data_IF_261671801897
#
_entry.id   IF_261671801897
#
_cell.length_a   1.000
_cell.length_b   1.000
_cell.length_c   1.000
_cell.angle_alpha   90.00
_cell.angle_beta   90.00
_cell.angle_gamma   90.00
#
_symmetry.space_group_name_H-M   'P 1'
#
loop_
_entity.id
_entity.type
_entity.pdbx_description
1 polymer ?
#
# COMPACT_ATOMS: atom_id res chain seq x y z
N UNK A 1 -61.66 -15.81 19.03
CA UNK A 1 -61.13 -17.54 19.59
C UNK A 1 -60.42 -18.02 18.20
N UNK A 2 -59.53 -18.41 19.10
CA UNK A 2 -57.91 -19.17 18.59
C UNK A 2 -56.88 -18.48 17.90
N UNK A 3 -55.69 -18.11 18.26
CA UNK A 3 -55.41 -19.03 19.19
C UNK A 3 -53.55 -18.63 19.76
N UNK A 4 -52.75 -17.98 20.45
CA UNK A 4 -51.87 -17.99 21.05
C UNK A 4 -50.93 -19.05 20.87
N UNK A 5 -49.78 -19.31 20.05
CA UNK A 5 -48.80 -20.27 20.62
C UNK A 5 -47.58 -19.26 20.44
N UNK A 6 -47.12 -18.67 21.92
CA UNK A 6 -46.03 -18.07 22.10
C UNK A 6 -44.33 -19.50 21.72
N UNK A 7 -43.67 -19.11 20.94
CA UNK A 7 -42.51 -19.93 21.10
C UNK A 7 -41.28 -18.80 21.37
N UNK A 8 -41.05 -19.17 22.98
CA UNK A 8 -39.46 -18.04 22.85
C UNK A 8 -38.19 -19.05 22.83
N UNK A 9 -37.49 -18.33 21.58
CA UNK A 9 -36.07 -19.32 21.46
C UNK A 9 -35.30 -17.53 22.01
N UNK A 10 -34.71 -17.86 23.02
CA UNK A 10 -33.36 -17.13 23.43
C UNK A 10 -32.55 -17.76 22.97
N UNK A 11 -32.03 -16.62 21.61
CA UNK A 11 -30.51 -16.85 20.76
C UNK A 11 -29.99 -15.60 21.37
N UNK A 12 -28.95 -15.78 21.99
CA UNK A 12 -28.02 -14.63 22.08
C UNK A 12 -28.11 -13.53 21.04
N UNK A 13 -27.80 -12.43 21.77
CA UNK A 13 -27.48 -11.27 20.78
C UNK A 13 -25.68 -10.83 20.61
N UNK A 14 -25.20 -12.29 19.45
CA UNK A 14 -23.63 -11.89 19.26
C UNK A 14 -24.13 -10.02 18.66
N UNK A 15 -23.56 -9.40 19.16
CA UNK A 15 -23.23 -7.98 18.50
C UNK A 15 -21.95 -7.75 17.45
N UNK A 16 -22.32 -8.33 16.36
CA UNK A 16 -20.81 -8.28 15.26
C UNK A 16 -20.78 -6.72 14.88
N UNK A 17 -20.22 -6.01 15.12
CA UNK A 17 -19.99 -4.86 14.79
C UNK A 17 -19.52 -4.94 13.98
N UNK A 18 -20.03 -5.31 12.64
CA UNK A 18 -19.57 -4.51 10.77
C UNK A 18 -18.96 -3.41 11.23
N UNK A 19 -18.16 -3.13 10.96
CA UNK A 19 -17.95 -1.34 9.97
C UNK A 19 -17.98 -1.53 8.78
N UNK A 20 -18.78 -0.77 9.35
CA UNK A 20 -20.20 0.05 7.86
C UNK A 20 -19.32 1.08 7.42
N UNK A 21 -18.30 0.56 6.40
CA UNK A 21 -17.88 1.48 5.80
C UNK A 21 -18.51 1.08 4.37
N UNK A 22 -19.35 1.60 3.80
CA UNK A 22 -20.52 1.55 2.31
C UNK A 22 -21.51 2.06 2.53
N UNK A 23 -22.16 2.37 1.79
CA UNK A 23 -23.38 3.06 1.11
C UNK A 23 -23.67 4.74 0.75
N UNK A 24 -23.07 5.38 -0.09
CA UNK A 24 -24.16 6.72 -0.62
C UNK A 24 -23.49 6.61 -2.28
N UNK A 25 -24.46 7.27 -2.54
CA UNK A 25 -24.92 6.43 -4.02
C UNK A 25 -24.41 8.08 -4.89
N UNK A 26 -22.72 7.94 -5.53
CA UNK A 26 -22.41 8.92 -6.04
C UNK A 26 -22.34 8.56 -7.81
N UNK A 27 -24.10 9.36 -8.48
CA UNK A 27 -23.73 10.02 -9.46
C UNK A 27 -23.61 10.81 -9.51
N UNK A 28 -22.17 11.46 -10.46
CA UNK A 28 -22.05 12.78 -11.05
C UNK A 28 -20.38 12.45 -11.61
N UNK A 29 -20.53 12.62 -12.85
CA UNK A 29 -18.99 13.05 -13.84
C UNK A 29 -18.11 13.47 -12.91
N UNK A 30 -16.62 13.57 -12.54
CA UNK A 30 -15.78 14.22 -11.90
C UNK A 30 -15.26 15.27 -13.14
N UNK A 31 -15.26 16.83 -12.94
CA UNK A 31 -14.38 17.83 -13.74
C UNK A 31 -13.19 16.95 -14.25
N UNK A 32 -12.88 17.58 -15.12
CA UNK A 32 -11.72 17.15 -16.40
C UNK A 32 -10.26 17.41 -15.57
N UNK A 33 -9.38 16.21 -15.13
CA UNK A 33 -7.95 16.70 -14.43
C UNK A 33 -7.43 17.94 -14.71
N UNK A 34 -6.71 18.68 -13.53
CA UNK A 34 -6.15 19.89 -13.99
C UNK A 34 -4.62 19.50 -13.92
N UNK A 35 -4.15 18.19 -13.91
CA UNK A 35 -2.87 18.09 -13.62
C UNK A 35 -1.89 17.79 -14.89
N UNK A 36 -2.64 18.12 -16.31
CA UNK A 36 -2.61 17.82 -17.37
C UNK A 36 -1.92 19.54 -17.61
N UNK A 37 -2.30 20.23 -17.43
CA UNK A 37 -2.33 21.60 -18.01
C UNK A 37 -1.18 22.66 -16.95
N UNK A 38 -0.76 21.82 -15.75
CA UNK A 38 0.72 22.58 -15.47
C UNK A 38 1.89 22.25 -15.45
N UNK A 39 2.10 21.08 -15.81
CA UNK A 39 3.69 20.29 -16.50
C UNK A 39 4.14 21.10 -17.44
N UNK A 40 2.95 21.45 -18.20
CA UNK A 40 3.85 21.79 -19.42
C UNK A 40 4.18 23.61 -19.42
N UNK A 41 3.71 24.42 -18.28
CA UNK A 41 4.54 25.87 -17.86
C UNK A 41 5.74 25.83 -16.84
N UNK A 42 5.97 24.98 -15.98
CA UNK A 42 6.78 25.03 -15.25
C UNK A 42 8.42 24.71 -15.77
N UNK A 43 8.50 24.08 -17.08
CA UNK A 43 9.23 23.58 -17.94
C UNK A 43 10.18 24.79 -18.72
N UNK A 44 9.49 26.14 -18.26
CA UNK A 44 10.01 27.04 -19.17
C UNK A 44 10.53 28.61 -18.23
N UNK A 45 10.84 28.29 -16.87
CA UNK A 45 11.30 29.15 -16.14
C UNK A 45 12.12 28.76 -15.04
N UNK A 46 13.23 28.49 -15.41
CA UNK A 46 14.51 28.75 -14.54
C UNK A 46 15.73 28.23 -14.70
N UNK A 47 16.56 29.64 -15.91
CA UNK A 47 18.03 29.86 -15.96
C UNK A 47 18.92 30.32 -14.49
N UNK A 48 19.80 29.31 -14.48
CA UNK A 48 20.86 30.18 -13.66
C UNK A 48 20.81 30.91 -12.43
N UNK A 49 21.05 30.22 -11.14
CA UNK A 49 22.54 30.58 -10.15
C UNK A 49 23.00 29.90 -9.56
N UNK A 50 24.00 29.42 -9.61
CA UNK A 50 24.80 28.67 -8.03
C UNK A 50 25.37 29.94 -7.01
N UNK A 51 25.18 29.11 -5.95
CA UNK A 51 26.27 29.44 -5.27
C UNK A 51 27.20 27.90 -4.53
N UNK A 52 28.04 27.28 -4.68
CA UNK A 52 29.48 27.00 -3.65
C UNK A 52 28.85 26.30 -2.25
N UNK A 53 28.95 24.91 -2.46
CA UNK A 53 29.78 24.15 -1.25
C UNK A 53 30.70 24.39 0.25
N UNK A 54 29.45 23.52 0.75
CA UNK A 54 30.15 23.36 2.53
C UNK A 54 29.86 21.16 2.60
N UNK A 55 31.01 21.22 2.60
CA UNK A 55 31.27 19.54 2.30
C UNK A 55 30.80 18.82 3.60
N UNK A 56 30.31 17.85 3.81
CA UNK A 56 30.22 16.95 4.58
C UNK A 56 30.17 15.17 4.06
N UNK A 57 31.30 15.21 4.03
CA UNK A 57 31.87 13.18 3.48
C UNK A 57 31.41 12.50 4.39
N UNK A 58 30.81 11.38 4.18
CA UNK A 58 30.46 9.83 4.66
C UNK A 58 29.98 9.16 3.46
N UNK A 59 30.70 8.46 3.06
CA UNK A 59 30.62 7.59 1.77
C UNK A 59 30.18 5.98 2.27
N UNK A 60 29.14 5.93 1.68
CA UNK A 60 29.05 4.35 1.29
C UNK A 60 29.29 3.87 0.05
N UNK A 61 30.24 2.81 -0.74
CA UNK A 61 30.30 2.42 -1.70
C UNK A 61 29.29 2.57 -2.42
N UNK A 62 29.34 3.01 -3.95
CA UNK A 62 28.75 1.91 -4.90
C UNK A 62 28.47 0.87 -5.26
N UNK A 63 27.64 -0.32 -5.14
CA UNK A 63 27.85 -1.84 -5.14
C UNK A 63 27.20 -1.69 -6.40
N UNK A 64 28.38 -2.08 -6.88
CA UNK A 64 27.81 -2.74 -8.56
C UNK A 64 26.33 -3.05 -8.88
N UNK A 65 26.27 -2.23 -10.37
CA UNK A 65 24.76 -2.71 -10.79
C UNK A 65 24.91 -3.82 -11.22
N UNK A 66 24.27 -4.88 -10.62
CA UNK A 66 23.76 -6.28 -10.48
C UNK A 66 22.33 -6.27 -11.62
N UNK A 67 22.62 -6.60 -13.08
CA UNK A 67 21.09 -6.66 -13.57
C UNK A 67 19.92 -7.39 -12.71
N UNK A 68 19.32 -6.92 -12.07
CA UNK A 68 18.36 -7.63 -11.14
C UNK A 68 17.47 -7.82 -12.19
N UNK A 69 17.43 -9.50 -11.89
CA UNK A 69 16.14 -10.10 -12.86
C UNK A 69 15.17 -9.76 -11.72
N UNK A 70 13.96 -9.51 -12.66
CA UNK A 70 12.64 -9.57 -12.39
C UNK A 70 12.33 -10.62 -11.46
N UNK A 71 11.42 -10.57 -10.03
CA UNK A 71 10.87 -11.69 -9.47
C UNK A 71 10.45 -12.10 -9.93
N UNK A 72 10.69 -13.57 -10.26
CA UNK A 72 9.52 -14.29 -10.91
C UNK A 72 7.90 -14.30 -10.13
N UNK A 73 7.05 -14.59 -10.57
CA UNK A 73 5.76 -14.11 -10.70
C UNK A 73 5.14 -15.26 -9.76
N UNK A 74 4.48 -15.76 -8.70
CA UNK A 74 4.39 -17.33 -8.36
C UNK A 74 3.64 -17.94 -9.39
N UNK A 75 3.76 -19.01 -9.72
CA UNK A 75 2.60 -20.31 -10.53
C UNK A 75 1.13 -19.96 -10.22
N UNK A 76 0.19 -19.45 -10.52
CA UNK A 76 -1.01 -19.69 -10.34
C UNK A 76 -1.71 -20.34 -11.33
N UNK A 77 -2.53 -21.60 -10.65
CA UNK A 77 -3.02 -22.46 -11.43
C UNK A 77 -4.36 -21.70 -11.96
N UNK A 78 -4.77 -20.58 -11.95
CA UNK A 78 -6.07 -19.58 -12.44
C UNK A 78 -5.70 -18.41 -11.91
N UNK A 79 -4.92 -17.30 -12.34
CA UNK A 79 -5.06 -15.77 -12.05
C UNK A 79 -6.09 -15.32 -13.22
N UNK A 80 -7.52 -15.45 -12.14
CA UNK A 80 -8.86 -14.74 -12.22
C UNK A 80 -8.86 -13.61 -12.08
N UNK A 81 -8.73 -12.66 -12.96
CA UNK A 81 -9.55 -11.17 -13.42
C UNK A 81 -10.85 -11.42 -12.68
N UNK A 82 -11.66 -12.27 -11.81
CA UNK A 82 -12.88 -12.52 -11.41
C UNK A 82 -13.17 -11.86 -10.22
N UNK A 83 -13.35 -10.96 -10.26
CA UNK A 83 -13.97 -10.02 -9.08
C UNK A 83 -15.65 -10.64 -8.85
N UNK A 84 -16.74 -10.86 -7.60
CA UNK A 84 -15.90 -10.91 -6.43
C UNK A 84 -15.11 -11.95 -5.62
N UNK A 85 -14.25 -11.44 -4.40
CA UNK A 85 -14.77 -12.29 -3.54
C UNK A 85 -15.35 -12.31 -2.35
N UNK A 86 -16.39 -13.39 -1.89
CA UNK A 86 -17.29 -13.47 -1.75
C UNK A 86 -17.99 -12.51 0.13
N UNK A 87 -18.81 -12.29 0.53
CA UNK A 87 -18.81 -11.35 1.47
C UNK A 87 -17.94 -11.68 2.96
N UNK A 88 -17.48 -11.34 3.51
CA UNK A 88 -16.59 -11.48 4.76
C UNK A 88 -17.20 -12.58 5.70
N UNK A 89 -18.77 -12.25 5.82
CA UNK A 89 -19.23 -13.38 6.17
C UNK A 89 -19.14 -15.15 5.74
N UNK A 90 -18.82 -15.27 4.63
CA UNK A 90 -18.74 -16.32 4.06
C UNK A 90 -17.02 -16.87 3.85
N UNK A 91 -15.93 -16.35 4.85
CA UNK A 91 -14.47 -16.67 3.84
C UNK A 91 -14.70 -18.03 4.26
N UNK A 92 -14.99 -18.39 5.50
CA UNK A 92 -14.49 -19.98 5.77
C UNK A 92 -15.14 -21.03 5.06
N UNK A 93 -15.94 -20.81 4.20
CA UNK A 93 -16.80 -21.64 2.97
C UNK A 93 -15.46 -21.38 1.77
N UNK A 94 -15.58 -20.75 1.57
CA UNK A 94 -14.53 -20.25 0.31
C UNK A 94 -13.14 -20.75 0.48
N UNK A 95 -12.35 -20.37 1.50
CA UNK A 95 -11.32 -20.62 2.35
C UNK A 95 -10.81 -21.64 2.93
N UNK A 96 -11.22 -22.83 2.75
CA UNK A 96 -11.41 -23.89 3.41
C UNK A 96 -10.64 -25.15 3.86
N UNK A 97 -9.13 -24.80 2.72
CA UNK A 97 -8.14 -25.69 3.19
C UNK A 97 -7.06 -24.66 3.82
N UNK A 98 -6.67 -25.31 5.25
CA UNK A 98 -6.11 -24.35 6.14
C UNK A 98 -4.61 -25.38 6.81
N UNK A 99 -3.85 -24.75 7.10
CA UNK A 99 -2.65 -25.20 7.67
C UNK A 99 -2.11 -23.97 8.73
N UNK A 100 -2.08 -24.41 10.06
CA UNK A 100 -2.08 -23.52 11.46
C UNK A 100 -0.41 -24.18 11.82
N UNK A 101 0.78 -23.00 12.57
CA UNK A 101 1.85 -22.56 12.65
C UNK A 101 1.65 -22.01 13.97
N UNK A 102 1.66 -22.36 15.16
CA UNK A 102 1.75 -21.56 16.34
C UNK A 102 0.27 -21.00 16.64
N UNK A 103 0.71 -19.40 16.55
CA UNK A 103 -0.50 -18.48 16.24
C UNK A 103 -1.36 -17.99 15.11
N UNK A 104 -0.19 -18.64 14.44
CA UNK A 104 -0.58 -18.16 12.71
C UNK A 104 -1.44 -19.44 11.90
N UNK A 105 -2.73 -19.57 11.94
CA UNK A 105 -3.11 -19.90 10.41
C UNK A 105 -3.23 -19.54 9.14
N UNK A 106 -2.89 -20.17 8.16
CA UNK A 106 -2.80 -19.96 6.59
C UNK A 106 -3.90 -20.66 6.07
N UNK A 107 -4.96 -20.17 5.12
CA UNK A 107 -6.33 -20.19 4.23
C UNK A 107 -5.96 -20.26 2.81
N UNK A 108 -6.64 -20.95 2.44
CA UNK A 108 -6.98 -20.76 0.66
C UNK A 108 -8.24 -21.40 0.55
N UNK A 109 -8.49 -21.20 -1.03
CA UNK A 109 -9.08 -21.83 -1.52
C UNK A 109 -9.01 -22.87 -2.03
N UNK A 110 -9.94 -24.50 -1.92
CA UNK A 110 -9.16 -25.86 -2.00
C UNK A 110 -8.94 -25.74 -3.58
N UNK A 111 -7.32 -26.52 -3.73
CA UNK A 111 -6.53 -26.78 -4.80
C UNK A 111 -6.15 -25.34 -5.31
N UNK A 112 -6.10 -24.26 -4.78
CA UNK A 112 -5.98 -23.09 -5.44
C UNK A 112 -3.97 -23.43 -5.28
N UNK A 113 -3.91 -23.31 -3.93
CA UNK A 113 -2.15 -23.70 -3.93
C UNK A 113 -1.12 -24.72 -3.52
N UNK A 114 -0.22 -24.85 -3.57
CA UNK A 114 0.17 -25.64 -3.04
C UNK A 114 0.91 -25.96 -1.79
N UNK A 115 0.32 -26.76 -0.67
CA UNK A 115 0.18 -27.21 0.22
C UNK A 115 1.22 -26.62 1.36
N UNK A 116 2.35 -26.84 0.39
CA UNK A 116 3.37 -25.96 1.23
C UNK A 116 4.16 -24.74 1.25
N UNK A 117 3.34 -23.71 0.57
CA UNK A 117 3.53 -22.66 0.90
C UNK A 117 3.13 -21.92 2.20
N UNK A 118 2.27 -22.68 3.08
CA UNK A 118 1.67 -22.16 3.97
C UNK A 118 2.92 -21.94 5.46
N UNK A 119 3.63 -22.43 5.44
CA UNK A 119 4.83 -22.18 6.12
C UNK A 119 5.69 -20.73 6.20
N UNK A 120 5.81 -20.73 4.50
CA UNK A 120 6.64 -19.75 4.60
C UNK A 120 5.79 -18.66 4.46
N UNK A 121 4.60 -18.45 4.35
CA UNK A 121 3.99 -17.73 4.76
C UNK A 121 3.40 -17.12 6.32
N UNK A 122 3.11 -18.13 7.02
CA UNK A 122 3.03 -18.26 8.65
C UNK A 122 4.41 -17.68 8.79
N UNK A 123 5.87 -17.73 8.30
CA UNK A 123 6.60 -17.52 9.17
C UNK A 123 7.12 -15.76 8.88
N UNK A 124 6.68 -15.61 7.51
CA UNK A 124 6.35 -14.12 7.06
C UNK A 124 5.38 -13.43 8.40
N UNK A 125 4.45 -13.64 8.51
CA UNK A 125 3.16 -13.14 9.30
C UNK A 125 3.74 -13.13 10.63
N UNK A 126 4.68 -13.88 11.34
CA UNK A 126 5.02 -14.11 12.50
C UNK A 126 6.21 -13.07 12.78
N UNK A 127 7.12 -12.98 11.54
CA UNK A 127 7.97 -11.76 11.52
C UNK A 127 7.26 -10.59 11.68
N UNK A 128 5.94 -10.33 10.78
CA UNK A 128 5.31 -8.73 10.66
C UNK A 128 4.90 -8.63 12.05
N UNK A 129 4.63 -9.76 12.64
CA UNK A 129 4.17 -9.54 13.81
C UNK A 129 5.00 -9.31 15.21
N UNK A 130 5.76 -10.28 15.00
CA UNK A 130 7.19 -9.86 15.83
C UNK A 130 7.81 -7.79 15.65
N UNK A 131 8.21 -8.01 14.37
CA UNK A 131 8.41 -6.56 14.01
C UNK A 131 7.30 -5.11 14.25
N UNK A 132 6.23 -5.32 14.07
CA UNK A 132 5.25 -4.37 14.46
C UNK A 132 4.81 -4.31 16.03
N UNK A 133 5.12 -5.31 16.84
CA UNK A 133 4.74 -5.39 18.32
C UNK A 133 5.63 -4.78 18.88
N UNK A 134 7.25 -5.36 18.71
CA UNK A 134 8.55 -4.96 18.79
C UNK A 134 8.32 -3.28 18.73
N UNK A 135 8.16 -2.85 17.82
CA UNK A 135 7.88 -1.04 17.49
C UNK A 135 7.25 -0.47 18.34
N UNK A 136 5.59 -0.90 18.62
CA UNK A 136 4.86 -0.38 19.54
C UNK A 136 5.01 -0.58 20.75
N UNK A 137 6.15 -1.23 21.26
CA UNK A 137 6.57 -2.06 22.58
C UNK A 137 5.35 -2.77 23.34
N UNK A 138 4.71 -3.73 22.40
CA UNK A 138 3.40 -4.16 23.11
C UNK A 138 4.03 -5.68 22.99
N UNK A 139 3.30 -6.58 23.44
CA UNK A 139 2.73 -8.02 23.56
C UNK A 139 1.64 -8.54 23.04
N UNK A 140 1.42 -9.19 21.51
CA UNK A 140 0.21 -9.13 21.00
C UNK A 140 0.90 -11.12 20.58
N UNK A 141 -0.11 -11.94 21.67
CA UNK A 141 -0.22 -13.12 21.15
C UNK A 141 -1.24 -13.61 20.84
N UNK A 142 -2.58 -13.08 20.40
CA UNK A 142 -3.72 -13.25 19.69
C UNK A 142 -3.46 -13.82 18.07
N UNK A 143 -4.11 -15.10 18.06
CA UNK A 143 -4.26 -15.77 16.71
C UNK A 143 -4.42 -14.86 15.59
N UNK A 144 -3.85 -14.92 14.56
CA UNK A 144 -4.00 -14.36 13.66
C UNK A 144 -4.50 -15.50 12.21
N UNK A 145 -5.34 -14.80 11.34
CA UNK A 145 -5.51 -15.93 10.00
C UNK A 145 -4.96 -14.87 8.92
N UNK A 146 -4.18 -16.17 7.93
CA UNK A 146 -4.10 -15.12 7.02
C UNK A 146 -4.46 -15.79 5.56
N UNK A 147 -5.06 -15.23 4.92
CA UNK A 147 -6.30 -15.91 3.79
C UNK A 147 -5.56 -15.80 2.34
N UNK A 148 -5.55 -16.41 2.02
CA UNK A 148 -4.27 -16.00 0.63
C UNK A 148 -5.07 -16.48 -1.06
N UNK A 149 -5.81 -15.07 -1.15
CA UNK A 149 -6.51 -15.01 -2.51
C UNK A 149 -5.44 -15.65 -3.84
N UNK A 150 -6.18 -16.10 -4.41
CA UNK A 150 -6.16 -16.46 -5.80
C UNK A 150 -6.96 -15.98 -6.86
N UNK A 151 -7.57 -14.73 -6.69
CA UNK A 151 -8.52 -13.81 -7.14
C UNK A 151 -8.14 -12.82 -6.99
N UNK A 152 -8.49 -11.44 -7.81
CA UNK A 152 -8.68 -9.87 -7.46
C UNK A 152 -9.82 -10.05 -6.54
N UNK A 153 -9.88 -8.97 -5.52
CA UNK A 153 -10.81 -8.56 -4.51
C UNK A 153 -11.89 -7.65 -4.98
N UNK A 154 -12.99 -7.38 -4.52
CA UNK A 154 -14.41 -7.02 -5.41
C UNK A 154 -14.00 -5.38 -5.33
N UNK A 155 -14.91 -4.98 -5.83
CA UNK A 155 -15.07 -3.54 -5.85
C UNK A 155 -14.91 -2.53 -4.88
N UNK A 156 -15.23 -3.03 -3.43
CA UNK A 156 -15.01 -2.28 -2.30
C UNK A 156 -13.51 -2.27 -2.04
N UNK A 157 -12.69 -3.28 -2.88
CA UNK A 157 -11.27 -3.30 -2.30
C UNK A 157 -10.26 -3.59 -4.08
N UNK A 158 -11.48 -2.75 -4.96
CA UNK A 158 -10.10 -2.22 -6.24
C UNK A 158 -9.13 -2.33 -6.37
N UNK A 159 -8.53 -2.99 -6.80
CA UNK A 159 -6.67 -2.56 -6.87
C UNK A 159 -5.86 -2.94 -5.30
N UNK A 160 -6.72 -3.15 -4.67
CA UNK A 160 -6.07 -3.63 -3.12
C UNK A 160 -5.14 -4.86 -3.65
N UNK A 161 -4.12 -4.88 -2.90
CA UNK A 161 -3.06 -6.34 -3.20
C UNK A 161 -2.80 -7.06 -1.48
N UNK A 162 -3.54 -6.47 -0.39
CA UNK A 162 -4.05 -7.46 0.37
C UNK A 162 -5.13 -6.41 1.44
N UNK A 163 -5.51 -6.68 2.19
CA UNK A 163 -6.62 -6.25 3.48
C UNK A 163 -6.57 -6.71 4.57
N UNK A 164 -7.03 -6.18 5.78
CA UNK A 164 -7.02 -6.73 6.91
C UNK A 164 -8.70 -6.27 7.69
N UNK A 165 -9.06 -7.36 8.19
CA UNK A 165 -10.26 -7.00 9.69
C UNK A 165 -9.49 -7.01 10.63
N UNK A 166 -9.17 -6.08 11.28
CA UNK A 166 -8.72 -5.89 12.67
C UNK A 166 -8.87 -6.70 13.77
N UNK A 167 -10.60 -6.39 13.69
CA UNK A 167 -11.45 -6.95 14.71
C UNK A 167 -11.59 -8.68 15.12
N UNK A 168 -11.22 -9.05 13.67
CA UNK A 168 -11.33 -10.76 13.88
C UNK A 168 -10.14 -11.51 13.62
N UNK A 169 -8.86 -10.43 13.46
CA UNK A 169 -7.76 -10.57 13.59
C UNK A 169 -7.20 -11.70 12.31
N UNK A 170 -7.64 -11.02 10.92
CA UNK A 170 -7.40 -11.63 10.25
C UNK A 170 -6.96 -10.35 9.01
N UNK A 171 -6.23 -11.42 7.99
CA UNK A 171 -5.43 -10.80 6.99
C UNK A 171 -5.70 -11.23 5.42
N UNK A 172 -6.01 -10.57 4.14
CA UNK A 172 -5.94 -11.16 2.93
C UNK A 172 -5.11 -11.08 2.14
N UNK A 173 -4.37 -11.92 1.59
CA UNK A 173 -2.97 -11.63 0.55
C UNK A 173 -3.29 -11.70 -0.63
N UNK A 174 -3.59 -10.77 -1.66
CA UNK A 174 -3.92 -11.06 -3.05
C UNK A 174 -2.10 -12.24 -3.80
N UNK A 175 -2.14 -13.44 -4.18
CA UNK A 175 -1.52 -14.24 -4.99
C UNK A 175 -2.05 -14.38 -5.77
N UNK A 176 -2.52 -14.09 -6.79
CA UNK A 176 -2.67 -14.07 -7.46
C UNK A 176 -1.82 -13.81 -9.45
N UNK A 177 -0.51 -13.90 -8.90
CA UNK A 177 0.58 -13.58 -9.67
C UNK A 177 1.07 -12.05 -9.06
N UNK A 178 0.86 -11.02 -8.92
CA UNK A 178 0.92 -9.60 -9.40
C UNK A 178 1.72 -9.27 -7.67
N UNK A 179 1.92 -10.11 -7.05
CA UNK A 179 2.89 -10.11 -6.02
C UNK A 179 4.19 -10.83 -5.89
N UNK A 180 5.65 -9.94 -5.93
CA UNK A 180 6.69 -10.85 -6.44
C UNK A 180 6.85 -11.66 -4.77
N UNK A 181 7.31 -12.50 -4.98
CA UNK A 181 7.90 -13.15 -3.84
C UNK A 181 8.42 -12.50 -2.60
N UNK A 182 9.31 -11.97 -3.26
CA UNK A 182 10.46 -10.78 -2.19
C UNK A 182 9.39 -10.02 -1.87
N UNK A 183 8.76 -9.19 -2.29
CA UNK A 183 7.81 -8.42 -2.03
C UNK A 183 6.98 -8.71 -0.77
N UNK A 184 6.20 -10.03 -0.75
CA UNK A 184 5.43 -10.34 0.29
C UNK A 184 5.59 -10.65 1.54
N UNK A 185 6.81 -10.31 2.19
CA UNK A 185 7.14 -10.11 3.43
C UNK A 185 6.41 -8.82 3.58
N UNK A 186 6.52 -7.60 3.14
CA UNK A 186 6.11 -6.37 3.04
C UNK A 186 5.29 -6.18 3.07
N UNK A 187 4.31 -6.57 2.67
CA UNK A 187 2.78 -6.56 1.73
C UNK A 187 1.97 -7.27 3.85
N UNK A 188 2.79 -8.21 3.57
CA UNK A 188 2.21 -9.14 5.09
C UNK A 188 2.64 -8.39 6.38
N UNK A 189 3.67 -7.34 6.20
CA UNK A 189 3.72 -6.75 7.56
C UNK A 189 3.02 -5.78 7.37
N UNK A 190 2.51 -5.16 6.34
CA UNK A 190 1.44 -3.84 6.10
C UNK A 190 0.23 -4.37 6.65
N UNK A 191 -0.19 -5.81 6.26
CA UNK A 191 -1.53 -6.08 6.75
C UNK A 191 -1.54 -6.52 8.29
N UNK A 192 -0.22 -6.95 8.68
CA UNK A 192 -0.41 -7.17 9.95
C UNK A 192 -0.25 -5.68 11.19
N UNK A 193 0.38 -4.74 10.45
CA UNK A 193 0.47 -3.31 11.31
C UNK A 193 -1.35 -2.79 10.86
N UNK A 194 -1.96 -3.36 10.33
CA UNK A 194 -3.04 -2.66 10.04
C UNK A 194 -4.43 -3.65 11.79
N UNK A 195 -4.15 -5.01 11.88
CA UNK A 195 -4.15 -5.99 12.69
C UNK A 195 -4.07 -5.24 14.08
N UNK A 196 -2.74 -4.82 13.94
CA UNK A 196 -2.12 -4.49 15.58
C UNK A 196 -2.70 -3.36 16.07
N UNK A 197 -2.18 -2.35 14.71
CA UNK A 197 -2.75 -1.28 15.25
C UNK A 197 -3.97 -0.85 15.75
N UNK A 198 -5.16 -1.42 15.43
CA UNK A 198 -6.97 -1.69 14.80
C UNK A 198 -7.24 -2.10 16.73
N UNK A 199 -6.16 -3.22 17.48
CA UNK A 199 -6.41 -3.55 18.57
C UNK A 199 -5.72 -2.89 19.22
N UNK A 200 -4.43 -1.96 19.26
CA UNK A 200 -3.24 -1.77 20.22
C UNK A 200 -3.39 -0.46 20.74
N UNK A 201 -3.63 0.31 19.38
CA UNK A 201 -3.81 1.95 19.36
C UNK A 201 -4.62 2.04 19.23
N UNK A 202 -5.54 1.93 17.89
CA UNK A 202 -7.24 1.86 18.18
C UNK A 202 -7.74 2.17 16.86
N UNK A 203 -9.27 2.41 16.19
CA UNK A 203 -9.75 2.55 15.75
C UNK A 203 -8.76 3.90 14.71
N UNK A 204 -8.12 4.33 13.40
CA UNK A 204 -7.46 4.76 12.55
C UNK A 204 -8.93 5.91 12.65
N UNK A 205 -8.35 7.22 12.73
CA UNK A 205 -9.04 8.73 12.64
C UNK A 205 -9.51 8.91 10.82
N UNK A 206 -8.64 8.23 10.33
CA UNK A 206 -8.86 8.42 8.51
C UNK A 206 -7.97 7.11 7.97
N UNK A 207 -8.17 6.49 6.28
CA UNK A 207 -7.40 5.71 5.98
C UNK A 207 -5.95 6.57 5.54
N UNK A 208 -5.80 7.51 5.64
CA UNK A 208 -4.33 8.36 5.44
C UNK A 208 -3.35 7.79 6.75
N UNK A 209 -3.85 7.67 7.78
CA UNK A 209 -2.97 7.60 9.21
C UNK A 209 -3.44 5.91 8.98
N UNK A 210 -4.51 5.20 8.93
CA UNK A 210 -4.20 3.38 8.67
C UNK A 210 -3.54 3.20 7.81
N UNK A 211 -3.05 3.73 6.40
CA UNK A 211 -2.24 3.27 5.58
C UNK A 211 -1.10 3.70 5.47
N UNK A 212 -0.62 4.64 5.84
CA UNK A 212 0.61 5.50 6.38
C UNK A 212 1.45 4.48 7.77
N UNK A 213 0.72 4.19 8.50
CA UNK A 213 1.53 3.68 9.73
C UNK A 213 1.81 1.86 8.79
N UNK A 214 0.93 1.53 8.09
CA UNK A 214 1.08 0.47 7.30
C UNK A 214 2.27 0.26 6.76
N UNK A 215 2.15 1.55 5.78
CA UNK A 215 3.10 1.64 4.66
C UNK A 215 4.81 1.97 5.62
N UNK A 216 4.84 2.58 6.80
CA UNK A 216 6.23 3.01 7.05
C UNK A 216 6.20 1.86 8.07
N UNK A 217 5.60 0.53 8.49
CA UNK A 217 6.21 -0.71 8.88
C UNK A 217 6.60 -1.39 7.94
N UNK A 218 6.17 -1.66 6.75
CA UNK A 218 6.42 -2.34 5.55
C UNK A 218 8.04 -1.96 5.31
N UNK A 219 8.20 -0.37 5.69
CA UNK A 219 9.41 -0.02 4.55
C UNK A 219 10.75 -0.58 4.57
N UNK A 220 11.29 -1.36 6.15
CA UNK A 220 12.09 -2.24 5.89
C UNK A 220 12.35 -3.55 5.19
N UNK A 221 10.97 -4.05 5.26
CA UNK A 221 11.39 -5.30 4.12
C UNK A 221 11.62 -4.76 2.89
N UNK A 222 10.64 -4.01 2.42
CA UNK A 222 10.65 -3.26 0.97
C UNK A 222 11.99 -2.68 0.66
N UNK A 223 13.17 -1.89 1.87
CA UNK A 223 14.42 -1.82 1.27
C UNK A 223 14.95 -3.30 1.12
N UNK A 224 14.90 -4.09 2.26
CA UNK A 224 15.61 -5.19 2.55
C UNK A 224 15.30 -5.87 0.74
N UNK A 225 14.26 -5.69 0.47
CA UNK A 225 14.08 -6.42 -1.18
C UNK A 225 14.63 -5.45 -2.38
N UNK A 226 15.20 -4.43 -1.95
CA UNK A 226 15.98 -3.90 -2.85
C UNK A 226 15.12 -2.44 -4.09
N UNK A 227 13.63 -2.93 -3.53
CA UNK A 227 13.01 -1.42 -3.93
C UNK A 227 13.48 -0.08 -3.13
N UNK A 228 12.47 0.84 -3.91
CA UNK A 228 12.33 2.40 -3.59
C UNK A 228 11.66 2.20 -2.30
N UNK A 229 11.97 2.81 -0.69
CA UNK A 229 11.81 3.08 0.48
C UNK A 229 10.39 4.40 0.03
N UNK A 230 9.30 4.11 0.86
CA UNK A 230 8.18 5.12 0.62
C UNK A 230 8.59 6.58 0.60
N UNK A 231 9.62 6.76 1.62
CA UNK A 231 10.43 8.29 2.38
C UNK A 231 11.31 8.52 0.86
N UNK A 232 12.07 7.78 0.09
CA UNK A 232 12.58 8.46 -1.03
C UNK A 232 11.63 8.32 -2.20
N UNK A 233 10.33 7.97 -2.71
CA UNK A 233 9.72 8.43 -3.79
C UNK A 233 8.91 9.27 -3.60
N UNK A 234 8.50 9.67 -2.11
CA UNK A 234 7.62 11.01 -1.52
C UNK A 234 8.92 11.97 -1.71
N UNK A 235 10.34 11.99 -1.80
CA UNK A 235 10.97 13.30 -1.69
C UNK A 235 10.82 13.15 -3.59
N UNK A 236 10.92 12.36 -4.17
CA UNK A 236 11.11 12.43 -5.64
C UNK A 236 10.11 13.40 -6.19
N UNK A 237 9.09 12.84 -5.57
CA UNK A 237 7.44 13.46 -6.08
C UNK A 237 7.23 14.88 -5.51
N UNK A 238 7.97 15.27 -4.00
CA UNK A 238 7.69 16.57 -3.83
C UNK A 238 8.63 17.63 -4.63
N UNK A 239 10.04 17.00 -5.10
CA UNK A 239 10.63 17.40 -6.27
C UNK A 239 10.46 18.10 -7.58
N UNK A 240 9.78 17.13 -7.93
CA UNK A 240 8.82 17.05 -8.92
C UNK A 240 7.55 18.18 -9.19
N UNK A 241 7.00 18.98 -7.62
CA UNK A 241 5.99 19.04 -7.58
C UNK A 241 4.51 18.54 -7.70
N UNK A 242 4.54 17.25 -7.27
CA UNK A 242 3.19 16.57 -7.88
C UNK A 242 2.71 15.87 -6.45
N UNK A 243 3.64 15.68 -5.45
CA UNK A 243 3.19 15.37 -4.17
C UNK A 243 1.77 15.47 -3.52
N UNK A 244 1.47 14.88 -3.35
CA UNK A 244 -0.16 15.08 -2.82
C UNK A 244 0.00 16.20 -1.60
N UNK A 245 -0.76 17.01 -1.28
CA UNK A 245 -1.02 17.56 -0.30
C UNK A 245 -1.69 17.04 0.78
N UNK A 246 -1.39 17.60 2.01
CA UNK A 246 -1.96 16.88 3.57
C UNK A 246 -3.12 17.02 3.56
N UNK A 247 -3.86 18.45 2.67
CA UNK A 247 -5.36 18.56 3.03
C UNK A 247 -5.71 17.70 1.74
N UNK A 248 -5.32 16.77 0.72
CA UNK A 248 -5.87 15.83 -0.48
C UNK A 248 -5.80 14.67 0.52
N UNK A 249 -4.69 14.50 0.88
CA UNK A 249 -4.32 12.52 1.59
C UNK A 249 -5.25 12.75 2.47
N UNK A 250 -5.76 13.60 3.73
CA UNK A 250 -6.43 13.80 4.79
C UNK A 250 -8.42 13.63 4.19
N UNK A 251 -8.35 13.63 3.02
CA UNK A 251 -10.49 14.07 2.32
C UNK A 251 -10.37 12.64 1.85
N UNK A 252 -11.34 12.22 2.90
CA UNK A 252 -12.15 10.87 2.95
C UNK A 252 -12.36 10.32 1.51
N UNK A 253 -13.27 11.53 0.88
CA UNK A 253 -13.84 11.31 -0.41
C UNK A 253 -13.06 11.53 -1.39
N UNK A 254 -11.28 11.91 -1.35
CA UNK A 254 -10.61 11.99 -2.63
C UNK A 254 -9.47 10.62 -2.52
N UNK A 255 -9.32 10.51 -0.86
CA UNK A 255 -8.32 9.79 -0.73
C UNK A 255 -8.61 8.18 -0.51
N UNK A 256 -8.58 7.37 -1.76
CA UNK A 256 -9.19 6.02 -2.40
C UNK A 256 -8.20 5.31 -1.02
N UNK A 257 -6.78 5.37 -0.67
CA UNK A 257 -5.97 4.15 -0.35
C UNK A 257 -6.17 2.89 -1.03
N UNK A 258 -5.64 2.68 -2.19
CA UNK A 258 -4.94 1.80 -2.81
C UNK A 258 -3.71 1.90 -3.53
N UNK A 259 -3.44 0.50 -3.85
CA UNK A 259 -2.35 0.54 -4.53
C UNK A 259 -2.33 1.37 -5.91
N UNK A 260 -3.53 1.13 -6.41
CA UNK A 260 -4.04 2.20 -7.73
C UNK A 260 -3.60 3.43 -7.72
N UNK A 261 -3.01 4.20 -6.81
CA UNK A 261 -2.55 5.55 -6.47
C UNK A 261 -1.18 5.65 -5.76
N UNK A 262 -0.42 4.22 -6.01
CA UNK A 262 0.84 4.11 -5.05
C UNK A 262 1.86 5.35 -4.56
N UNK A 263 1.57 6.67 -5.09
CA UNK A 263 2.10 7.67 -4.85
C UNK A 263 1.57 8.29 -3.84
N UNK A 264 -0.23 8.09 -3.39
CA UNK A 264 -0.65 8.50 -2.15
C UNK A 264 -0.24 7.54 -0.88
N UNK A 265 0.00 6.44 -1.33
CA UNK A 265 0.96 5.36 0.07
C UNK A 265 2.38 5.50 0.01
N UNK A 266 3.11 5.90 -0.94
CA UNK A 266 4.18 6.81 -0.47
C UNK A 266 4.06 8.05 0.13
N UNK A 267 3.55 8.67 -0.25
CA UNK A 267 3.14 9.65 0.67
C UNK A 267 2.91 9.54 2.01
N UNK A 268 1.55 8.78 2.68
CA UNK A 268 1.52 8.33 3.45
C UNK A 268 2.12 8.09 4.57
N UNK A 269 2.85 7.12 4.08
CA UNK A 269 4.02 5.99 4.88
C UNK A 269 5.38 7.87 4.87
N UNK A 270 5.96 8.18 4.28
CA UNK A 270 6.67 8.97 4.19
C UNK A 270 6.13 10.16 5.09
N UNK A 271 4.77 10.28 5.47
CA UNK A 271 4.12 11.76 6.65
C UNK A 271 4.14 10.73 8.27
N UNK A 272 4.03 9.44 8.01
CA UNK A 272 4.12 8.32 9.21
C UNK A 272 5.28 8.33 9.67
N UNK A 273 6.43 8.34 8.71
CA UNK A 273 7.80 8.39 9.37
C UNK A 273 8.08 9.72 9.82
N UNK A 274 7.72 10.75 8.97
CA UNK A 274 8.12 12.22 9.77
C UNK A 274 7.32 12.77 10.91
N UNK A 275 6.30 11.86 11.36
CA UNK A 275 5.86 12.43 12.43
C UNK A 275 6.11 11.46 13.49
N UNK A 276 6.31 10.26 13.43
CA UNK A 276 7.45 9.40 14.12
C UNK A 276 8.08 9.68 14.65
N UNK A 277 9.43 9.93 13.71
CA UNK A 277 11.17 10.47 13.82
C UNK A 277 10.65 11.98 14.74
N UNK A 278 9.82 12.81 14.09
CA UNK A 278 10.27 13.92 14.93
C UNK A 278 9.31 14.31 16.30
N UNK A 279 8.23 14.07 16.33
CA UNK A 279 7.43 14.22 17.32
C UNK A 279 7.73 12.60 18.28
N UNK A 280 7.54 11.63 18.09
CA UNK A 280 7.94 10.38 18.55
C UNK A 280 6.76 9.69 18.73
N UNK A 281 6.62 8.15 19.06
CA UNK A 281 5.50 7.30 18.70
C UNK A 281 4.34 7.67 19.32
N UNK A 282 4.35 8.27 20.54
CA UNK A 282 3.09 8.40 21.34
C UNK A 282 2.70 9.90 20.81
N UNK A 283 2.86 10.75 20.21
CA UNK A 283 2.90 11.74 19.63
C UNK A 283 1.67 11.07 18.59
N UNK A 284 2.39 10.68 17.70
CA UNK A 284 1.76 9.92 16.08
C UNK A 284 0.58 8.72 16.44
N UNK A 285 0.74 8.33 17.66
CA UNK A 285 -0.30 7.08 17.76
C UNK A 285 -1.59 7.82 18.57
N UNK A 286 -1.47 9.40 18.86
CA UNK A 286 -2.50 10.40 19.47
C UNK A 286 -3.25 10.89 18.51
N UNK A 287 -2.34 11.59 17.29
CA UNK A 287 -2.58 11.79 15.92
C UNK A 287 -3.62 10.44 15.44
N UNK A 288 -2.77 9.48 15.34
CA UNK A 288 -3.71 8.41 14.93
C UNK A 288 -5.12 8.04 14.98
N UNK A 289 -5.32 8.35 16.53
CA UNK A 289 -6.51 8.32 17.15
C UNK A 289 -7.85 9.94 16.76
N UNK A 290 -6.62 10.55 17.24
CA UNK A 290 -7.36 12.46 16.96
C UNK A 290 -6.48 13.01 15.77
N UNK A 291 -7.89 13.96 15.03
CA UNK A 291 -7.45 14.57 13.64
C UNK A 291 -7.20 16.15 13.93
N UNK A 292 -6.75 16.28 15.48
CA UNK A 292 -6.27 17.35 15.83
C UNK A 292 -5.11 18.12 15.96
N UNK A 293 -3.64 17.82 15.37
CA UNK A 293 -2.47 18.50 15.56
C UNK A 293 -2.10 19.30 16.33
N UNK A 294 -3.14 20.31 16.58
CA UNK A 294 -2.80 21.62 17.22
C UNK A 294 -2.99 21.23 18.87
N UNK A 295 -4.17 20.39 19.02
CA UNK A 295 -4.18 19.80 20.51
C UNK A 295 -2.75 18.75 20.65
N UNK A 296 -2.04 18.04 20.16
CA UNK A 296 -1.49 16.86 20.30
C UNK A 296 0.01 17.61 19.87
N UNK A 297 0.23 18.73 18.83
CA UNK A 297 1.81 18.97 18.36
C UNK A 297 2.24 19.89 19.20
N UNK A 298 0.69 21.06 19.16
CA UNK A 298 1.01 22.67 19.06
C UNK A 298 1.39 23.06 17.58
N UNK A 299 1.24 22.58 16.57
CA UNK A 299 1.05 23.24 15.14
C UNK A 299 -0.06 22.67 14.46
N UNK A 300 -0.65 23.54 13.63
CA UNK A 300 -1.66 23.07 12.90
C UNK A 300 -1.14 22.14 10.95
N UNK A 301 -2.06 21.75 10.59
CA UNK A 301 -1.87 21.42 9.58
C UNK A 301 -1.02 21.40 8.42
N UNK A 302 -1.05 23.33 8.23
CA UNK A 302 0.04 24.06 7.11
C UNK A 302 1.34 23.66 7.64
N UNK A 303 1.90 24.03 8.95
CA UNK A 303 3.08 23.95 9.75
C UNK A 303 3.68 22.10 9.21
N UNK A 304 2.36 21.59 9.50
CA UNK A 304 3.28 20.23 9.03
C UNK A 304 3.47 19.72 8.45
N UNK A 305 2.66 20.26 6.83
CA UNK A 305 2.91 19.93 5.74
C UNK A 305 4.17 20.71 5.16
N UNK A 306 4.39 22.09 5.55
CA UNK A 306 5.66 23.06 5.63
C UNK A 306 6.78 22.04 6.27
N UNK A 307 6.96 21.73 7.22
CA UNK A 307 7.58 20.44 8.06
C UNK A 307 8.55 19.22 7.43
N UNK A 308 7.28 18.96 7.13
CA UNK A 308 7.13 17.43 6.23
C UNK A 308 7.86 18.05 4.86
N UNK A 309 7.50 18.69 4.13
CA UNK A 309 8.97 19.37 2.77
C UNK A 309 10.27 19.29 3.30
N UNK A 310 9.88 20.22 4.63
CA UNK A 310 11.55 20.52 4.84
C UNK A 310 12.20 19.07 4.73
N UNK A 311 11.52 17.96 5.57
CA UNK A 311 12.02 16.32 5.74
C UNK A 311 12.50 15.82 4.67
N UNK A 312 11.48 16.24 3.65
CA UNK A 312 12.11 15.63 2.20
C UNK A 312 12.86 16.24 1.35
N UNK A 313 13.09 17.67 1.28
CA UNK A 313 14.25 18.33 1.03
C UNK A 313 15.56 18.00 0.94
N UNK A 314 15.80 17.81 2.24
CA UNK A 314 17.34 16.93 1.78
C UNK A 314 17.57 15.35 0.75
N UNK A 315 16.87 14.90 0.90
CA UNK A 315 16.28 12.84 -0.24
C UNK A 315 16.53 13.94 -1.51
N UNK A 316 15.31 14.46 -1.73
CA UNK A 316 14.90 15.09 -2.83
C UNK A 316 16.13 15.02 -4.17
N UNK A 317 16.85 15.18 -3.87
CA UNK A 317 18.46 15.20 -4.79
C UNK A 317 18.69 14.38 -5.02
N UNK A 318 18.12 12.95 -4.31
CA UNK A 318 19.57 11.84 -4.61
C UNK A 318 19.23 10.66 -5.33
N UNK A 319 19.83 10.15 -6.19
CA UNK A 319 20.58 9.81 -7.09
C UNK A 319 20.94 7.95 -6.52
N UNK A 320 19.85 7.34 -6.73
CA UNK A 320 19.87 5.98 -6.01
C UNK A 320 20.00 4.93 -6.94
N UNK A 321 20.88 4.43 -7.40
CA UNK A 321 21.39 3.40 -8.15
C UNK A 321 21.40 4.03 -9.29
N UNK A 322 22.05 5.08 -9.46
CA UNK A 322 22.12 5.72 -10.84
C UNK A 322 20.88 6.50 -11.47
N UNK A 323 19.84 6.44 -10.22
CA UNK A 323 18.27 6.75 -11.16
C UNK A 323 17.91 8.10 -10.23
N UNK A 324 17.83 9.47 -10.60
CA UNK A 324 17.68 10.45 -10.48
C UNK A 324 15.82 10.78 -10.22
N UNK A 325 14.93 11.82 -9.44
CA UNK A 325 13.77 11.57 -8.90
C UNK A 325 12.77 11.95 -10.22
N UNK A 326 13.67 12.65 -11.32
CA UNK A 326 13.01 13.21 -12.60
C UNK A 326 12.66 11.96 -13.57
N UNK A 327 14.22 11.48 -13.67
CA UNK A 327 13.72 10.03 -14.05
C UNK A 327 12.65 8.72 -13.84
N UNK A 328 12.90 8.64 -12.76
CA UNK A 328 12.00 7.61 -12.08
C UNK A 328 9.86 8.07 -12.58
N UNK A 329 10.10 9.69 -11.80
CA UNK A 329 8.51 9.96 -12.22
C UNK A 329 8.07 10.19 -13.74
N UNK A 330 9.31 10.09 -14.78
CA UNK A 330 8.69 9.71 -16.23
C UNK A 330 8.07 8.31 -16.17
N UNK A 331 8.84 7.89 -16.32
CA UNK A 331 8.31 6.20 -16.02
C UNK A 331 7.58 6.00 -14.71
N UNK A 332 7.14 6.20 -14.30
CA UNK A 332 6.45 6.02 -12.59
C UNK A 332 4.53 6.99 -13.45
N UNK A 333 4.41 7.51 -14.12
CA UNK A 333 3.17 8.32 -14.39
C UNK A 333 2.60 7.29 -15.58
N UNK A 334 3.24 6.65 -16.05
CA UNK A 334 3.14 5.80 -17.59
C UNK A 334 2.58 4.60 -17.07
N UNK A 335 3.03 3.75 -15.89
CA UNK A 335 3.25 2.95 -14.89
C UNK A 335 1.67 3.00 -14.29
N UNK A 336 1.69 3.86 -13.45
CA UNK A 336 0.53 4.79 -12.94
C UNK A 336 -1.16 4.80 -13.82
N UNK A 337 -0.47 5.44 -14.83
CA UNK A 337 -1.83 5.85 -16.14
C UNK A 337 -1.83 4.38 -16.08
N UNK A 338 -1.41 3.32 -16.45
CA UNK A 338 -1.81 1.61 -17.01
C UNK A 338 -2.44 0.71 -15.66
N UNK A 339 -2.26 1.35 -14.52
CA UNK A 339 -3.37 0.93 -13.47
C UNK A 339 -4.91 1.39 -13.57
N UNK A 340 -4.32 2.95 -13.28
CA UNK A 340 -5.54 3.96 -14.00
C UNK A 340 -6.73 2.90 -14.87
N UNK A 341 -6.05 2.50 -15.89
CA UNK A 341 -6.71 2.10 -17.08
C UNK A 341 -7.22 0.34 -17.04
N UNK A 342 -6.28 -0.28 -16.09
CA UNK A 342 -6.38 -1.97 -15.43
C UNK A 342 -7.85 -1.53 -14.60
N UNK A 343 -7.66 -0.84 -13.24
CA UNK A 343 -9.42 -0.67 -12.70
C UNK A 343 -10.60 0.23 -12.99
N UNK A 344 -9.71 0.64 -14.26
CA UNK A 344 -11.20 1.28 -14.94
C UNK A 344 -12.37 0.49 -15.72
N UNK A 345 -11.36 -0.58 -16.32
CA UNK A 345 -12.22 -1.78 -16.96
C UNK A 345 -11.49 -2.91 -16.81
N UNK A 346 -11.45 -3.63 -15.72
CA UNK A 346 -10.15 -5.05 -15.23
C UNK A 346 -11.10 -6.12 -16.24
N UNK A 347 -12.20 -5.97 -16.62
CA UNK A 347 -12.81 -6.45 -16.94
C UNK A 347 -12.58 -7.09 -18.61
N UNK A 348 -11.87 -6.05 -19.22
CA UNK A 348 -11.04 -6.12 -20.37
C UNK A 348 -10.21 -6.30 -20.66
N UNK A 349 -9.32 -6.55 -19.44
CA UNK A 349 -7.86 -6.78 -19.07
C UNK A 349 -7.47 -8.31 -19.77
N UNK A 350 -6.17 -8.30 -20.16
CA UNK A 350 -6.00 -10.11 -19.90
C UNK A 350 -5.07 -10.65 -19.23
N UNK A 351 -4.87 -11.26 -19.24
CA UNK A 351 -3.95 -11.83 -18.09
C UNK A 351 -2.23 -11.74 -18.16
N UNK A 352 -2.06 -12.10 -19.30
CA UNK A 352 -0.53 -11.19 -19.96
C UNK A 352 -0.31 -9.42 -19.61
N UNK A 353 -1.52 -8.56 -20.10
CA UNK A 353 -1.61 -7.43 -20.16
C UNK A 353 -1.29 -6.78 -18.29
N UNK A 354 -1.94 -7.38 -17.52
CA UNK A 354 -1.92 -7.51 -16.41
C UNK A 354 -0.53 -7.92 -15.15
N UNK A 355 -0.05 -9.12 -15.92
CA UNK A 355 1.38 -9.89 -15.60
C UNK A 355 2.90 -8.85 -16.08
N UNK A 356 2.71 -8.05 -17.57
CA UNK A 356 3.29 -7.15 -17.99
C UNK A 356 3.03 -5.68 -16.76
N UNK A 357 2.06 -5.12 -16.81
CA UNK A 357 1.73 -4.25 -16.27
C UNK A 357 2.66 -4.51 -14.65
N UNK A 358 2.12 -5.18 -14.19
CA UNK A 358 3.11 -6.18 -12.84
C UNK A 358 4.24 -6.01 -13.19
N UNK A 359 5.13 -6.54 -13.44
CA UNK A 359 6.30 -6.57 -13.98
C UNK A 359 6.87 -4.67 -14.33
N UNK A 360 6.22 -4.23 -14.97
CA UNK A 360 6.84 -2.75 -15.10
C UNK A 360 7.18 -2.28 -13.93
N UNK A 361 6.08 -1.88 -12.91
CA UNK A 361 5.61 -1.96 -11.42
C UNK A 361 6.78 -2.32 -11.01
N UNK A 362 7.44 -3.64 -10.56
CA UNK A 362 8.37 -4.21 -9.71
C UNK A 362 9.51 -3.69 -10.18
N UNK A 363 10.17 -3.25 -11.79
CA UNK A 363 10.83 -2.97 -12.53
C UNK A 363 11.30 -1.29 -12.03
N UNK A 364 10.35 -0.87 -11.86
CA UNK A 364 10.21 0.57 -11.77
C UNK A 364 10.74 1.05 -10.21
N UNK A 365 10.38 0.25 -9.61
CA UNK A 365 10.76 0.71 -7.74
C UNK A 365 11.61 -0.22 -7.69
N UNK A 366 12.10 -0.92 -8.32
CA UNK A 366 13.68 -1.62 -8.41
C UNK A 366 14.98 -0.55 -8.71
N UNK A 367 14.11 0.77 -9.49
CA UNK A 367 15.46 1.44 -10.33
C UNK A 367 15.39 0.53 -11.73
N UNK A 368 14.94 -0.17 -12.09
CA UNK A 368 15.61 -0.92 -13.84
C UNK A 368 14.22 -0.06 -14.37
N UNK A 369 14.21 1.07 -14.95
CA UNK A 369 13.77 2.04 -16.06
C UNK A 369 13.97 1.50 -16.98
N UNK A 370 15.06 0.99 -18.06
CA UNK A 370 14.67 0.39 -19.19
C UNK A 370 13.62 -0.49 -19.24
N UNK A 371 13.56 -1.37 -18.13
CA UNK A 371 12.92 -3.05 -18.34
C UNK A 371 11.49 -2.27 -17.76
N UNK A 372 11.12 -1.23 -16.89
CA UNK A 372 9.74 -1.28 -16.54
C UNK A 372 9.20 -0.35 -17.47
N UNK A 373 9.58 0.54 -18.41
CA UNK A 373 9.31 1.22 -19.52
C UNK A 373 9.32 0.12 -20.66
N UNK A 374 9.89 -0.73 -20.95
CA UNK A 374 9.56 -2.51 -21.73
C UNK A 374 8.25 -2.92 -21.73
N UNK A 375 8.36 -3.49 -20.05
CA UNK A 375 6.79 -3.85 -19.80
C UNK A 375 5.68 -3.14 -19.68
N UNK A 376 5.58 -1.70 -19.49
CA UNK A 376 4.73 -1.05 -19.19
C UNK A 376 4.12 -0.81 -20.98
N UNK A 377 4.78 -1.00 -21.87
CA UNK A 377 5.20 -1.06 -23.47
C UNK A 377 3.82 -2.28 -23.48
N UNK A 378 4.31 -3.09 -23.22
CA UNK A 378 3.94 -4.77 -23.60
C UNK A 378 2.36 -4.53 -22.96
N UNK A 379 2.30 -4.28 -21.89
CA UNK A 379 1.05 -4.42 -21.26
C UNK A 379 -0.26 -3.97 -22.06
N UNK A 380 -0.14 -3.07 -22.99
CA UNK A 380 -0.71 -2.51 -23.85
C UNK A 380 -2.00 -1.19 -23.02
N UNK A 381 -1.64 -1.12 -21.41
CA UNK A 381 -2.48 -1.05 -20.78
C UNK A 381 -1.58 1.12 -20.33
N UNK A 382 -0.71 0.91 -20.37
CA UNK A 382 0.40 2.39 -20.11
C UNK A 382 0.07 2.80 -21.87
N UNK A 383 0.33 4.53 -21.13
CA UNK A 383 0.90 5.30 -22.39
C UNK A 383 2.32 4.96 -23.15
N UNK A 384 2.38 4.68 -24.40
CA UNK A 384 3.33 4.29 -24.75
C UNK A 384 4.63 5.06 -24.85
N UNK A 385 5.49 4.84 -24.64
CA UNK A 385 6.56 5.56 -24.29
C UNK A 385 8.01 4.96 -25.57
N UNK A 386 8.68 5.97 -25.55
CA UNK A 386 9.61 5.88 -26.66
C UNK A 386 11.03 4.62 -25.99
N UNK A 387 11.51 3.60 -26.32
CA UNK A 387 12.35 2.78 -25.46
C UNK A 387 13.49 3.62 -25.28
#
# INVERSE_FOLDING_TARGET
MRGLVTLVSIVGVVVIMIGVFAILPREQRPPANPVAEIATKSAVARETTSPSTGAVQGTTPAGAVVPVSLPQLPAVNKPQLVSPISPLGLVEQYYSETQTFGAVTVAWRPGAFDPAIASSVAEMAQRGINNVSAFLNIHDDSPLTVFLADEMFDENCRGCQGFAASDLHQIFILQDGSVAADEMQGLITHEVAHVIAGNHIGLPNSLFFAEGFATYQMDADVQAAGYVPAIQAAAWAYQAGILPTLAFLRDEATYEGRVRRRLEYDAAGSFSQFLIEKYGLEAYTELYRTRVPEQVLGVDWQQLEEQWHAYLEPLAGNIVNGVDGASWWNVAQNVAAGFGALYDAPDKVSVESYAALTAARLALYRLDLPNAIRFANESNLAPKTAT
#
